data_IF_630806828845
#
_entry.id   IF_630806828845
#
_cell.length_a   1.000
_cell.length_b   1.000
_cell.length_c   1.000
_cell.angle_alpha   90.00
_cell.angle_beta   90.00
_cell.angle_gamma   90.00
#
_symmetry.space_group_name_H-M   'P 1'
#
loop_
_entity.id
_entity.type
_entity.pdbx_description
1 polymer ?
#
# COMPACT_ATOMS: atom_id res chain seq x y z
N UNK A 1 23.99 15.78 -18.76
CA UNK A 1 22.19 15.26 -19.00
C UNK A 1 22.46 14.62 -18.38
N UNK A 2 22.10 13.85 -17.02
CA UNK A 2 21.35 12.89 -15.93
C UNK A 2 20.08 12.36 -16.72
N UNK A 3 19.99 11.26 -17.87
CA UNK A 3 18.77 10.53 -17.60
C UNK A 3 17.61 10.37 -16.13
N UNK A 4 16.94 10.76 -16.12
CA UNK A 4 16.06 10.64 -15.32
C UNK A 4 15.77 9.08 -15.64
N UNK A 5 15.84 8.62 -14.09
CA UNK A 5 15.60 6.92 -14.22
C UNK A 5 14.44 6.40 -14.89
N UNK A 6 14.51 5.83 -16.06
CA UNK A 6 13.00 5.46 -16.58
C UNK A 6 12.30 4.50 -15.30
N UNK A 7 11.24 4.50 -14.87
CA UNK A 7 9.77 4.13 -14.08
C UNK A 7 10.29 2.37 -14.62
N UNK A 8 10.55 2.12 -13.86
CA UNK A 8 10.66 0.11 -13.44
C UNK A 8 9.60 -0.33 -14.11
N UNK A 9 9.59 -1.32 -15.38
CA UNK A 9 8.60 -2.65 -15.23
C UNK A 9 7.68 -2.59 -13.69
N UNK A 10 6.25 -3.38 -14.29
CA UNK A 10 5.83 -3.53 -12.78
C UNK A 10 6.57 -4.60 -12.10
N UNK A 11 7.24 -5.75 -13.38
CA UNK A 11 8.16 -6.69 -12.51
C UNK A 11 9.65 -6.37 -12.01
N UNK A 12 10.58 -5.05 -12.43
CA UNK A 12 11.16 -4.47 -12.33
C UNK A 12 11.02 -3.87 -10.36
N UNK A 13 10.16 -3.38 -10.50
CA UNK A 13 9.81 -2.84 -9.21
C UNK A 13 9.36 -3.59 -8.30
N UNK A 14 8.86 -5.05 -8.24
CA UNK A 14 8.81 -5.46 -7.53
C UNK A 14 9.76 -6.53 -6.89
N UNK A 15 10.67 -6.98 -8.26
CA UNK A 15 12.01 -7.38 -7.55
C UNK A 15 12.77 -6.60 -6.74
N UNK A 16 13.04 -5.10 -6.52
CA UNK A 16 13.45 -4.31 -5.96
C UNK A 16 12.87 -4.20 -4.73
N UNK A 17 11.39 -3.99 -4.71
CA UNK A 17 10.73 -4.27 -3.36
C UNK A 17 11.12 -5.33 -2.47
N UNK A 18 11.56 -6.65 -2.80
CA UNK A 18 11.69 -7.55 -2.45
C UNK A 18 13.19 -7.95 -1.69
N UNK A 19 13.79 -7.26 -2.40
CA UNK A 19 15.73 -6.75 -2.02
C UNK A 19 15.46 -5.87 -1.17
N UNK A 20 14.58 -4.64 -1.24
CA UNK A 20 14.34 -3.85 0.00
C UNK A 20 14.20 -4.65 1.69
N UNK A 21 13.15 -5.50 1.56
CA UNK A 21 12.30 -6.12 2.18
C UNK A 21 13.35 -7.56 2.90
N UNK A 22 14.58 -7.68 1.78
CA UNK A 22 15.44 -9.06 2.87
C UNK A 22 16.48 -8.05 3.52
N UNK A 23 16.72 -6.77 3.97
CA UNK A 23 17.23 -5.91 4.96
C UNK A 23 17.04 -6.25 5.99
N UNK A 24 17.89 -6.69 6.96
CA UNK A 24 17.58 -7.10 8.17
C UNK A 24 17.58 -5.60 9.02
N UNK A 25 17.25 -4.47 9.24
CA UNK A 25 16.91 -3.19 9.64
C UNK A 25 15.98 -2.27 9.33
N UNK A 26 14.83 -3.38 8.83
CA UNK A 26 13.45 -2.71 8.71
C UNK A 26 12.88 -2.37 10.36
N UNK A 27 12.35 -0.86 9.97
CA UNK A 27 11.29 -1.06 11.24
C UNK A 27 10.07 -1.66 10.61
N UNK A 28 8.91 -2.03 11.60
CA UNK A 28 7.32 -2.67 11.45
C UNK A 28 6.89 -1.29 10.27
N UNK A 29 7.07 -0.14 10.51
CA UNK A 29 6.05 0.51 9.18
C UNK A 29 6.77 0.37 7.90
N UNK A 30 8.12 0.51 7.50
CA UNK A 30 8.67 -0.08 6.69
C UNK A 30 8.64 -0.91 5.65
N UNK A 31 8.14 -2.12 6.70
CA UNK A 31 8.38 -3.46 6.45
C UNK A 31 6.58 -3.58 5.84
N UNK A 32 5.35 -2.90 6.56
CA UNK A 32 4.07 -3.00 6.40
C UNK A 32 3.88 -2.06 4.84
N UNK A 33 4.55 -1.34 4.73
CA UNK A 33 4.51 -0.37 3.48
C UNK A 33 4.70 -0.83 2.12
N UNK A 34 6.58 -1.42 2.05
CA UNK A 34 6.87 -2.55 1.07
C UNK A 34 6.06 -3.14 0.91
N UNK A 35 5.04 -4.11 2.06
CA UNK A 35 4.64 -5.67 1.06
C UNK A 35 3.35 -5.07 0.91
N UNK A 36 2.72 -3.32 1.13
CA UNK A 36 1.48 -3.42 0.56
C UNK A 36 1.74 -2.68 -0.71
N UNK A 37 3.07 -2.32 -1.21
CA UNK A 37 3.41 -1.75 -2.39
C UNK A 37 3.21 -2.80 -3.30
N UNK A 38 4.31 -4.12 -2.93
CA UNK A 38 4.40 -4.92 -3.47
C UNK A 38 3.50 -5.78 -4.16
N UNK A 39 1.89 -5.66 -3.58
CA UNK A 39 0.77 -6.28 -3.39
C UNK A 39 0.17 -5.29 -4.23
N UNK A 40 0.23 -3.99 -4.21
CA UNK A 40 -0.51 -3.32 -5.41
C UNK A 40 -0.04 -3.37 -6.70
N UNK A 41 1.57 -3.80 -6.72
CA UNK A 41 2.09 -3.64 -7.88
C UNK A 41 1.85 -4.91 -8.29
N UNK A 42 2.02 -6.57 -8.21
CA UNK A 42 1.24 -7.65 -8.60
C UNK A 42 0.26 -7.45 -8.59
N UNK A 43 -0.81 -6.92 -7.83
CA UNK A 43 -1.79 -7.59 -8.22
C UNK A 43 -3.09 -7.00 -9.51
N UNK A 44 -1.93 -5.82 -10.00
CA UNK A 44 -2.07 -4.98 -11.11
C UNK A 44 -1.66 -5.97 -12.53
N UNK A 45 -0.53 -6.70 -12.13
CA UNK A 45 0.02 -7.91 -13.04
C UNK A 45 -1.46 -8.70 -13.28
N UNK A 46 -1.98 -9.30 -12.67
CA UNK A 46 -3.09 -10.12 -12.58
C UNK A 46 -4.15 -10.30 -13.19
N UNK A 47 -4.66 -8.64 -12.58
CA UNK A 47 -5.85 -8.11 -13.98
C UNK A 47 -5.68 -7.90 -15.21
N UNK A 48 -4.29 -7.86 -15.85
CA UNK A 48 -3.92 -7.13 -16.93
C UNK A 48 -3.56 -8.40 -17.88
N UNK A 49 -2.52 -9.54 -17.48
CA UNK A 49 -2.32 -10.66 -18.18
C UNK A 49 -3.21 -11.51 -18.67
N UNK A 50 -4.39 -11.67 -18.07
CA UNK A 50 -5.82 -12.11 -19.01
C UNK A 50 -6.84 -11.37 -19.44
N UNK A 51 -6.69 -10.25 -19.71
CA UNK A 51 -7.56 -9.04 -20.09
C UNK A 51 -9.05 -9.26 -19.82
N UNK A 52 -9.46 -10.31 -18.63
CA UNK A 52 -10.71 -10.71 -18.38
C UNK A 52 -11.08 -9.75 -17.11
N UNK A 53 -12.39 -9.51 -17.34
CA UNK A 53 -13.15 -8.89 -16.59
C UNK A 53 -13.60 -9.36 -14.99
N UNK A 54 -13.40 -9.00 -14.24
CA UNK A 54 -13.87 -10.66 -13.08
C UNK A 54 -15.30 -10.80 -13.32
N UNK A 55 -15.89 -10.01 -14.17
CA UNK A 55 -17.45 -10.43 -14.69
C UNK A 55 -17.30 -11.41 -15.95
N UNK A 56 -16.56 -11.85 -16.79
CA UNK A 56 -16.45 -12.28 -17.62
C UNK A 56 -15.83 -14.36 -17.53
N UNK A 57 -16.45 -14.82 -17.12
CA UNK A 57 -16.18 -16.07 -16.75
C UNK A 57 -17.71 -16.94 -16.02
N UNK A 58 -18.62 -16.94 -17.64
CA UNK A 58 -19.58 -18.32 -17.45
C UNK A 58 -18.52 -19.56 -18.28
N UNK A 59 -18.80 -20.58 -17.56
CA UNK A 59 -18.39 -21.73 -18.04
C UNK A 59 -17.39 -22.29 -17.53
N UNK A 60 -18.27 -23.73 -16.95
CA UNK A 60 -17.10 -24.77 -16.94
C UNK A 60 -16.10 -25.60 -15.32
N UNK A 61 -17.43 -26.17 -14.48
CA UNK A 61 -16.40 -27.42 -13.49
C UNK A 61 -14.57 -27.66 -13.13
N UNK A 62 -14.08 -27.30 -11.83
CA UNK A 62 -13.03 -27.78 -11.33
C UNK A 62 -12.22 -26.80 -11.92
N UNK A 63 -12.15 -25.82 -12.19
CA UNK A 63 -11.05 -24.75 -12.42
C UNK A 63 -10.28 -24.45 -11.15
N UNK A 64 -8.83 -24.79 -11.05
CA UNK A 64 -8.12 -24.65 -9.90
C UNK A 64 -8.18 -23.27 -9.64
N UNK A 65 -8.64 -22.56 -8.59
CA UNK A 65 -9.00 -21.11 -8.39
C UNK A 65 -7.26 -20.58 -8.28
N UNK A 66 -6.59 -20.07 -9.23
CA UNK A 66 -5.33 -19.15 -8.96
C UNK A 66 -5.37 -18.56 -7.75
N UNK A 67 -4.19 -19.07 -6.80
CA UNK A 67 -4.17 -18.17 -5.39
C UNK A 67 -4.08 -16.62 -5.52
N UNK A 68 -4.94 -15.78 -4.88
CA UNK A 68 -5.10 -14.51 -4.75
C UNK A 68 -3.79 -13.79 -4.25
N UNK A 69 -3.17 -12.95 -5.03
CA UNK A 69 -2.03 -12.08 -4.74
C UNK A 69 -1.97 -12.43 -3.50
N UNK A 70 -2.60 -12.08 -2.31
CA UNK A 70 -2.57 -11.73 -0.59
C UNK A 70 -2.25 -12.92 -0.24
N UNK A 71 -2.67 -14.20 -1.22
CA UNK A 71 -2.64 -15.61 -0.20
C UNK A 71 -0.98 -15.89 -0.97
N UNK A 72 -0.59 -15.78 -2.01
CA UNK A 72 0.86 -16.02 -2.56
C UNK A 72 1.92 -14.93 -1.31
N UNK A 73 1.88 -13.98 -1.61
CA UNK A 73 2.75 -12.76 -0.61
C UNK A 73 1.72 -13.17 0.76
N UNK A 74 1.48 -13.49 1.68
CA UNK A 74 0.88 -14.22 2.75
C UNK A 74 2.22 -15.12 2.91
N UNK A 75 1.67 -16.04 2.51
CA UNK A 75 2.13 -17.33 2.79
C UNK A 75 4.21 -17.16 2.28
N UNK A 76 4.29 -16.15 1.34
CA UNK A 76 5.61 -16.06 1.23
C UNK A 76 6.75 -15.24 2.20
N UNK A 77 5.77 -14.35 3.09
CA UNK A 77 6.16 -13.66 4.33
C UNK A 77 5.92 -14.56 5.77
N UNK A 78 5.37 -15.01 5.66
CA UNK A 78 4.49 -15.78 6.64
C UNK A 78 3.59 -15.48 7.57
N UNK A 79 2.88 -14.47 7.12
CA UNK A 79 1.65 -13.99 7.45
C UNK A 79 0.72 -14.47 6.55
N UNK A 80 -0.75 -13.86 7.61
CA UNK A 80 -1.92 -14.02 7.30
C UNK A 80 -2.41 -13.01 6.35
N UNK A 81 -3.36 -13.47 5.00
CA UNK A 81 -3.67 -12.95 3.78
C UNK A 81 -4.45 -11.69 3.95
N UNK A 82 -4.95 -11.74 5.29
CA UNK A 82 -5.42 -10.11 5.90
C UNK A 82 -4.32 -9.07 6.12
N UNK A 83 -3.36 -9.65 6.26
CA UNK A 83 -2.23 -8.91 6.97
C UNK A 83 -1.40 -8.04 6.33
N UNK A 84 -1.62 -8.98 4.63
CA UNK A 84 -1.02 -8.47 3.03
C UNK A 84 -1.92 -6.91 3.17
N UNK A 85 -3.67 -7.48 2.78
CA UNK A 85 -4.66 -6.59 2.55
C UNK A 85 -4.46 -5.37 3.24
N UNK A 86 -4.51 -5.46 4.58
CA UNK A 86 -4.03 -3.97 6.30
C UNK A 86 -3.01 -3.74 5.21
N UNK A 87 -1.71 -4.45 4.94
CA UNK A 87 -0.24 -3.34 4.40
C UNK A 87 -0.82 -2.49 3.05
N UNK A 88 -1.40 -3.01 2.24
CA UNK A 88 -2.10 -2.69 1.19
C UNK A 88 -2.63 -1.27 1.32
N UNK A 89 -3.65 -1.41 2.20
CA UNK A 89 -4.40 -0.19 2.69
C UNK A 89 -3.35 0.92 3.42
N UNK A 90 -2.50 0.48 4.39
CA UNK A 90 -1.63 1.35 4.78
C UNK A 90 -0.63 2.13 3.64
N UNK A 91 -0.33 1.26 2.97
CA UNK A 91 0.91 1.82 1.79
C UNK A 91 -0.38 2.97 0.76
N UNK A 92 -1.16 2.80 0.82
CA UNK A 92 -2.51 3.61 -0.51
C UNK A 92 -2.67 5.41 1.06
N UNK A 93 -2.56 5.19 2.32
CA UNK A 93 -2.49 6.14 3.12
C UNK A 93 -1.48 6.82 2.96
N UNK A 94 -0.17 5.86 3.32
CA UNK A 94 1.06 6.42 3.69
C UNK A 94 1.25 7.35 1.97
N UNK A 95 0.60 6.94 0.87
CA UNK A 95 1.06 7.63 -0.75
C UNK A 95 0.61 8.71 -0.38
N UNK A 96 -0.47 9.22 -0.55
CA UNK A 96 -1.45 10.41 0.05
C UNK A 96 -0.94 11.74 0.72
N UNK A 97 -0.23 11.11 1.65
CA UNK A 97 0.44 11.81 2.93
C UNK A 97 1.70 12.83 2.25
N UNK A 98 1.53 14.41 3.07
CA UNK A 98 2.87 14.91 2.61
C UNK A 98 4.61 14.21 3.12
N UNK A 99 5.70 14.19 2.38
CA UNK A 99 6.43 14.21 2.38
C UNK A 99 7.14 13.57 3.76
N UNK A 100 6.76 14.84 4.43
CA UNK A 100 7.40 14.76 5.81
C UNK A 100 6.81 14.04 6.57
N UNK A 101 5.39 13.93 6.58
CA UNK A 101 4.55 13.05 7.78
C UNK A 101 4.91 11.85 7.40
N UNK A 102 5.03 11.54 5.93
CA UNK A 102 5.06 10.44 5.65
C UNK A 102 6.86 9.57 6.25
N UNK A 103 7.53 10.63 6.59
CA UNK A 103 8.65 10.03 6.75
C UNK A 103 9.14 9.95 7.89
N UNK A 104 8.14 10.68 9.12
CA UNK A 104 8.10 9.87 10.26
C UNK A 104 6.85 9.02 10.58
N UNK A 105 6.36 8.57 9.85
CA UNK A 105 5.79 7.28 10.24
C UNK A 105 6.83 6.54 9.52
N UNK A 106 7.18 6.24 8.29
CA UNK A 106 7.86 5.61 7.92
C UNK A 106 9.04 5.21 8.78
N UNK A 107 10.06 6.32 9.69
CA UNK A 107 10.85 6.21 10.57
C UNK A 107 10.35 5.75 12.12
N UNK A 108 9.14 5.50 12.12
CA UNK A 108 8.44 4.74 13.68
C UNK A 108 8.25 5.77 14.39
N UNK A 109 8.58 7.38 13.87
CA UNK A 109 7.98 8.68 15.07
C UNK A 109 6.83 8.90 15.73
N UNK A 110 6.02 8.34 14.37
CA UNK A 110 4.48 8.89 14.76
C UNK A 110 3.95 7.27 14.05
N UNK A 111 2.55 6.84 14.45
CA UNK A 111 2.06 6.02 13.92
C UNK A 111 0.64 5.95 13.99
N UNK A 112 0.86 5.50 12.69
CA UNK A 112 -0.78 5.74 12.35
C UNK A 112 -1.57 3.98 12.42
N UNK A 113 -2.84 4.47 13.27
CA UNK A 113 -3.64 3.44 13.66
C UNK A 113 -4.19 2.99 12.55
N UNK A 114 -4.54 1.99 12.84
CA UNK A 114 -5.65 1.41 11.63
C UNK A 114 -7.20 2.11 11.40
N UNK A 115 -7.75 2.13 12.54
CA UNK A 115 -8.95 2.98 12.31
C UNK A 115 -8.49 4.33 11.54
N UNK A 116 -7.65 5.29 12.23
CA UNK A 116 -7.33 5.90 11.12
C UNK A 116 -7.09 5.73 9.64
N UNK A 117 -5.97 5.03 9.55
CA UNK A 117 -6.21 4.37 8.36
C UNK A 117 -7.60 3.90 7.56
N UNK A 118 -7.97 3.26 7.87
CA UNK A 118 -9.75 3.11 6.94
C UNK A 118 -10.87 4.41 7.30
N UNK A 119 -10.17 4.97 8.21
CA UNK A 119 -11.04 6.34 7.92
C UNK A 119 -10.79 7.28 6.92
N UNK A 120 -9.76 7.29 6.76
CA UNK A 120 -8.68 8.01 5.70
C UNK A 120 -9.09 7.26 4.10
N UNK A 121 -9.09 5.90 3.81
CA UNK A 121 -9.75 5.48 2.63
C UNK A 121 -11.26 5.36 2.58
N UNK A 122 -12.27 6.13 3.39
CA UNK A 122 -13.68 6.04 3.54
C UNK A 122 -13.91 7.34 2.63
N UNK A 123 -12.95 8.36 3.23
CA UNK A 123 -13.18 9.50 2.29
C UNK A 123 -13.28 9.99 0.64
N UNK A 124 -13.99 10.64 0.17
CA UNK A 124 -13.91 11.16 -1.08
C UNK A 124 -12.18 10.95 -2.13
N UNK A 125 -12.26 10.93 -3.25
CA UNK A 125 -11.26 10.98 -3.70
C UNK A 125 -10.28 12.54 -3.45
N UNK A 126 -11.34 13.08 -4.04
CA UNK A 126 -10.77 14.98 -3.96
C UNK A 126 -10.55 15.14 -2.33
N UNK A 127 -11.39 14.94 -1.53
CA UNK A 127 -11.11 14.73 0.14
C UNK A 127 -9.50 14.13 0.12
N UNK A 128 -9.13 13.31 -0.19
CA UNK A 128 -8.07 12.17 0.15
C UNK A 128 -6.49 13.75 -1.04
N UNK A 129 -6.93 13.63 -1.69
CA UNK A 129 -6.06 14.64 -2.54
C UNK A 129 -5.73 16.08 -1.37
N UNK A 130 -6.52 16.68 -0.88
CA UNK A 130 -6.44 17.76 -0.05
C UNK A 130 -5.29 17.28 0.67
N UNK A 131 -4.74 15.77 1.74
CA UNK A 131 -3.92 16.04 2.90
C UNK A 131 -2.79 16.21 2.14
N UNK A 132 -2.80 16.29 0.67
CA UNK A 132 -1.08 16.96 -0.16
C UNK A 132 -1.23 18.15 -0.28
N UNK A 133 -2.16 18.65 -0.01
CA UNK A 133 -2.17 20.60 -0.49
C UNK A 133 -2.00 21.15 1.00
N UNK A 134 -1.66 20.53 2.22
CA UNK A 134 -2.06 21.50 3.94
C UNK A 134 -0.46 21.52 3.60
N UNK A 135 0.21 22.30 3.73
CA UNK A 135 1.53 22.16 3.86
C UNK A 135 2.03 23.54 4.76
N UNK A 136 0.92 23.94 5.32
CA UNK A 136 1.06 25.18 6.01
C UNK A 136 0.64 25.22 7.85
N UNK A 137 1.11 24.12 8.03
CA UNK A 137 1.98 23.73 9.84
C UNK A 137 0.72 23.42 10.13
N UNK A 138 -0.67 22.68 9.87
CA UNK A 138 -1.52 22.57 10.55
C UNK A 138 -1.54 21.15 9.74
N UNK A 139 -1.15 19.81 10.18
CA UNK A 139 -1.63 18.75 9.87
C UNK A 139 -3.11 18.17 10.10
N UNK A 140 -3.34 17.28 9.21
CA UNK A 140 -4.84 16.67 9.78
C UNK A 140 -4.59 15.39 10.64
N UNK A 141 -3.69 15.26 11.18
CA UNK A 141 -3.13 14.09 11.88
C UNK A 141 -3.22 15.22 13.32
N UNK A 142 -2.80 16.31 13.16
CA UNK A 142 -3.14 17.49 14.40
C UNK A 142 -4.70 17.32 14.75
N UNK A 143 -5.37 18.20 13.42
CA UNK A 143 -6.55 18.38 13.50
C UNK A 143 -7.53 17.30 14.31
N UNK A 144 -7.41 16.14 13.72
CA UNK A 144 -7.82 14.69 14.18
C UNK A 144 -7.43 14.18 15.63
N UNK A 145 -6.01 14.41 15.84
CA UNK A 145 -6.18 14.12 17.24
C UNK A 145 -6.77 15.23 18.03
N UNK A 146 -6.75 16.54 17.85
CA UNK A 146 -7.33 17.15 18.72
C UNK A 146 -8.84 17.33 19.16
N UNK A 147 -9.98 16.78 17.96
CA UNK A 147 -11.06 16.89 17.73
C UNK A 147 -11.51 14.93 17.83
N UNK A 148 -10.92 13.79 17.89
CA UNK A 148 -11.34 13.21 17.81
C UNK A 148 -10.51 11.75 19.03
N UNK A 149 -9.46 12.46 19.46
CA UNK A 149 -8.87 11.30 20.52
C UNK A 149 -9.41 12.00 22.12
N UNK A 150 -10.56 11.69 22.98
CA UNK A 150 -10.50 11.44 24.08
C UNK A 150 -9.35 12.56 24.67
#
# INVERSE_FOLDING_TARGET
MRKSPQPLTNFGQGYYISNQLGRRNLNPNQIAYLRGKRYETEKKIVSNESGANQYTKEVGSHLATQPKTSEVLGSEYGVHKSTIIRNANFAKVIDILPEEVKNDVLSGEEKISRTMTDAILDFDKPTQKKFIKEKNGITFLTIWRRNFEP
#
